data_IF_549012729130
#
_entry.id   IF_549012729130
#
_cell.length_a   1.000
_cell.length_b   1.000
_cell.length_c   1.000
_cell.angle_alpha   90.00
_cell.angle_beta   90.00
_cell.angle_gamma   90.00
#
_symmetry.space_group_name_H-M   'P 1'
#
loop_
_entity.id
_entity.type
_entity.pdbx_description
1 polymer ?
#
# COMPACT_ATOMS: atom_id res chain seq x y z
N UNK A 1 10.58 -9.96 12.01
CA UNK A 1 8.88 -10.50 11.57
C UNK A 1 8.75 -9.62 11.05
N UNK A 2 7.64 -9.26 10.41
CA UNK A 2 6.59 -8.34 9.43
C UNK A 2 5.18 -7.86 10.40
N UNK A 3 5.18 -6.82 10.01
CA UNK A 3 3.84 -6.17 10.87
C UNK A 3 2.93 -6.75 9.90
N UNK A 4 1.27 -6.71 10.26
CA UNK A 4 0.49 -7.44 9.70
C UNK A 4 -0.49 -5.80 9.13
N UNK A 5 -0.47 -5.41 7.40
CA UNK A 5 -0.69 -4.22 7.33
C UNK A 5 -2.57 -4.29 7.42
N UNK A 6 -3.42 -3.17 7.61
CA UNK A 6 -5.05 -2.99 7.81
C UNK A 6 -4.99 -2.40 6.53
N UNK A 7 -6.01 -2.99 6.11
CA UNK A 7 -6.00 -2.66 4.30
C UNK A 7 -7.47 -2.18 4.05
N UNK A 8 -8.36 -1.18 3.47
CA UNK A 8 -9.46 -1.44 2.70
C UNK A 8 -9.53 -2.22 1.29
N UNK A 9 -10.78 -2.70 1.11
CA UNK A 9 -10.90 -3.06 -0.16
C UNK A 9 -12.31 -3.26 -1.05
N UNK A 10 -12.05 -3.17 -2.22
CA UNK A 10 -13.26 -3.39 -3.18
C UNK A 10 -13.06 -4.38 -3.94
N UNK A 11 -13.94 -5.31 -4.08
CA UNK A 11 -14.42 -6.62 -4.35
C UNK A 11 -14.79 -6.22 -6.06
N UNK A 12 -14.37 -7.33 -6.81
CA UNK A 12 -14.76 -7.19 -8.09
C UNK A 12 -15.79 -6.61 -8.55
N UNK A 13 -16.57 -5.92 -9.62
CA UNK A 13 -17.76 -5.99 -9.80
C UNK A 13 -18.64 -7.24 -9.95
N UNK A 14 -17.63 -8.45 -10.93
CA UNK A 14 -17.85 -9.21 -11.19
C UNK A 14 -17.77 -10.59 -9.90
N UNK A 15 -17.60 -10.45 -8.98
CA UNK A 15 -17.69 -11.49 -7.88
C UNK A 15 -16.76 -12.22 -7.88
N UNK A 16 -15.56 -12.35 -9.11
CA UNK A 16 -14.27 -13.05 -9.78
C UNK A 16 -13.41 -12.17 -9.84
N UNK A 17 -12.47 -12.84 -8.83
CA UNK A 17 -10.66 -11.67 -9.35
C UNK A 17 -9.65 -12.58 -10.08
N UNK A 18 -9.74 -11.53 -10.87
CA UNK A 18 -8.39 -12.02 -12.26
C UNK A 18 -7.50 -11.26 -11.60
N UNK A 19 -7.48 -10.16 -11.14
CA UNK A 19 -6.22 -9.21 -11.42
C UNK A 19 -6.81 -8.41 -9.86
N UNK A 20 -5.32 -7.73 -9.35
CA UNK A 20 -5.69 -7.00 -8.13
C UNK A 20 -4.59 -5.85 -8.25
N UNK A 21 -5.21 -4.62 -7.85
CA UNK A 21 -4.25 -3.21 -7.67
C UNK A 21 -4.39 -3.19 -6.59
N UNK A 22 -3.01 -2.97 -5.88
CA UNK A 22 -2.86 -2.49 -4.88
C UNK A 22 -2.31 -1.18 -4.69
N UNK A 23 -3.29 0.32 -4.03
CA UNK A 23 -2.57 1.87 -3.71
C UNK A 23 -1.90 1.54 -2.82
N UNK A 24 -0.90 2.07 -2.90
CA UNK A 24 -0.08 2.44 -1.75
C UNK A 24 0.48 4.07 -1.88
N UNK A 25 -0.63 4.41 -0.30
CA UNK A 25 -0.77 5.52 -0.21
C UNK A 25 0.72 6.66 -0.09
N UNK A 26 0.74 8.01 0.14
CA UNK A 26 1.57 9.07 0.32
C UNK A 26 2.11 9.50 1.74
N UNK A 27 2.70 9.99 1.98
CA UNK A 27 3.60 10.11 3.40
C UNK A 27 2.22 11.30 4.09
N UNK A 28 1.37 11.08 4.94
CA UNK A 28 0.47 12.04 6.01
C UNK A 28 -0.75 11.51 5.50
N UNK A 29 -1.16 10.55 4.46
CA UNK A 29 -2.24 10.06 4.02
C UNK A 29 -2.54 8.93 4.72
N UNK A 30 -3.34 7.63 4.06
CA UNK A 30 -4.16 6.65 4.67
C UNK A 30 -4.53 5.82 3.49
N UNK A 31 -4.54 4.67 3.35
CA UNK A 31 -5.41 3.71 2.55
C UNK A 31 -6.48 4.39 1.96
N UNK A 32 -7.73 4.56 3.07
CA UNK A 32 -9.06 5.23 2.29
C UNK A 32 -8.75 6.13 1.59
N UNK A 33 -7.75 7.09 1.41
CA UNK A 33 -7.49 8.04 0.57
C UNK A 33 -7.53 7.98 -0.90
N UNK A 34 -7.11 6.99 -1.34
CA UNK A 34 -6.43 6.29 -2.24
C UNK A 34 -8.07 5.68 -2.58
N UNK A 35 -8.75 4.69 -1.82
CA UNK A 35 -9.84 3.92 -2.21
C UNK A 35 -10.92 4.82 -3.14
N UNK A 36 -11.01 5.84 -2.89
CA UNK A 36 -11.83 6.38 -3.93
C UNK A 36 -12.00 6.76 -5.17
N UNK A 37 -10.51 6.27 -5.64
CA UNK A 37 -9.84 5.54 -7.18
C UNK A 37 -10.83 4.01 -7.64
N UNK A 38 -10.69 3.86 -6.56
CA UNK A 38 -11.54 2.17 -6.81
C UNK A 38 -12.54 2.37 -7.58
N UNK A 39 -13.79 3.23 -7.40
CA UNK A 39 -15.22 3.06 -8.16
C UNK A 39 -15.08 3.21 -9.54
N UNK A 40 -14.40 4.39 -9.61
CA UNK A 40 -14.14 4.97 -11.08
C UNK A 40 -13.34 4.12 -12.03
N UNK A 41 -12.68 3.49 -11.39
CA UNK A 41 -11.18 2.28 -12.12
C UNK A 41 -12.21 0.52 -12.20
N UNK A 42 -13.25 1.05 -11.20
CA UNK A 42 -13.76 -0.60 -11.45
C UNK A 42 -14.73 -0.68 -12.00
N UNK A 43 -15.13 0.13 -12.47
CA UNK A 43 -16.31 0.10 -13.70
C UNK A 43 -15.52 -0.51 -15.16
N UNK A 44 -14.35 0.28 -15.11
CA UNK A 44 -13.40 -0.37 -16.29
C UNK A 44 -12.73 -1.52 -15.97
N UNK A 45 -12.71 -2.04 -14.62
CA UNK A 45 -12.23 -3.08 -14.47
C UNK A 45 -12.65 -4.52 -13.47
N UNK A 46 -13.98 -4.85 -14.55
CA UNK A 46 -14.94 -5.34 -13.22
C UNK A 46 -14.58 -6.87 -12.63
N UNK A 47 -13.51 -7.59 -12.87
CA UNK A 47 -12.88 -8.41 -12.63
C UNK A 47 -11.54 -8.58 -11.58
N UNK A 48 -11.11 -6.74 -11.27
CA UNK A 48 -10.18 -6.18 -10.58
C UNK A 48 -10.49 -6.19 -8.90
N UNK A 49 -10.19 -6.98 -7.75
CA UNK A 49 -9.51 -6.48 -6.46
C UNK A 49 -8.99 -5.23 -6.46
N UNK A 50 -9.22 -4.23 -5.36
CA UNK A 50 -8.49 -2.98 -5.35
C UNK A 50 -8.39 -3.00 -3.66
N UNK A 51 -7.27 -2.93 -3.07
CA UNK A 51 -6.82 -3.29 -1.95
C UNK A 51 -5.92 -2.06 -1.50
N UNK A 52 -6.03 -1.54 -0.45
CA UNK A 52 -4.99 0.21 -0.17
C UNK A 52 -4.29 -0.53 1.28
N UNK A 53 -3.38 -1.06 1.40
CA UNK A 53 -2.94 -0.71 2.68
C UNK A 53 -2.71 0.06 3.35
N UNK A 54 -2.69 0.44 4.67
CA UNK A 54 -2.16 1.43 5.20
C UNK A 54 -0.48 1.26 5.78
N UNK A 55 -0.11 2.52 6.08
CA UNK A 55 1.45 1.82 6.09
C UNK A 55 1.43 1.82 7.71
N UNK A 56 2.50 1.33 8.20
CA UNK A 56 2.54 0.67 9.38
C UNK A 56 2.92 1.87 10.39
N UNK A 57 3.39 2.80 10.32
CA UNK A 57 3.74 3.68 11.39
C UNK A 57 2.94 5.15 10.95
N UNK A 58 2.65 5.65 12.49
CA UNK A 58 2.00 6.63 12.91
C UNK A 58 3.22 7.83 12.55
N UNK A 59 2.08 9.12 12.37
CA UNK A 59 3.25 10.18 12.33
C UNK A 59 2.85 11.25 13.47
N UNK A 60 3.68 11.23 14.51
CA UNK A 60 3.63 12.46 15.73
C UNK A 60 2.92 14.04 15.46
N UNK A 61 1.61 14.17 15.99
CA UNK A 61 0.69 15.41 15.81
C UNK A 61 -0.01 15.02 13.93
N UNK A 62 -0.16 13.90 14.03
CA UNK A 62 -1.07 13.39 12.93
C UNK A 62 -2.24 12.37 13.04
N UNK A 63 -2.92 12.22 13.59
CA UNK A 63 -4.01 11.63 14.49
C UNK A 63 -4.19 10.20 12.76
N UNK A 64 -4.37 10.73 12.24
CA UNK A 64 -5.27 9.98 11.03
C UNK A 64 -4.02 9.66 9.72
N UNK A 65 -2.75 10.41 9.59
CA UNK A 65 -1.89 10.43 8.70
C UNK A 65 -0.56 9.15 9.14
N UNK A 66 -0.28 8.59 8.20
CA UNK A 66 0.66 7.38 8.06
C UNK A 66 1.94 7.74 7.48
N UNK A 67 2.85 6.81 7.53
CA UNK A 67 4.08 7.01 7.00
C UNK A 67 4.70 5.83 6.51
N UNK A 68 5.57 5.77 5.41
CA UNK A 68 6.18 4.32 5.40
C UNK A 68 7.20 4.15 6.05
N UNK A 69 8.07 5.75 6.28
CA UNK A 69 9.07 5.83 6.54
C UNK A 69 9.30 7.42 7.43
N UNK A 70 10.11 7.68 7.97
CA UNK A 70 10.34 9.12 8.71
C UNK A 70 10.69 9.93 6.84
N UNK A 71 10.55 11.11 7.03
CA UNK A 71 11.62 11.83 6.57
C UNK A 71 11.96 12.92 7.04
N UNK A 72 13.82 12.55 7.03
CA UNK A 72 14.28 13.73 7.95
C UNK A 72 14.56 14.93 7.83
N UNK A 73 14.28 15.45 6.65
CA UNK A 73 14.26 17.07 6.68
C UNK A 73 12.46 17.79 6.94
N UNK A 74 11.61 16.53 7.33
CA UNK A 74 10.06 17.24 8.39
C UNK A 74 10.63 16.89 9.39
N UNK A 75 10.87 15.63 10.04
CA UNK A 75 10.65 15.74 11.42
C UNK A 75 12.00 15.09 12.30
N UNK A 76 13.24 15.58 11.40
CA UNK A 76 14.61 15.24 12.02
C UNK A 76 15.06 14.69 12.38
N UNK A 77 14.61 13.49 12.13
CA UNK A 77 14.97 11.69 12.18
C UNK A 77 16.43 12.24 11.42
N UNK A 78 17.29 10.92 11.32
CA UNK A 78 18.31 10.77 10.99
C UNK A 78 17.95 10.10 9.27
N UNK A 79 19.18 10.17 8.18
CA UNK A 79 19.14 9.68 7.51
C UNK A 79 18.97 7.39 7.40
N UNK A 80 19.72 6.83 8.61
CA UNK A 80 19.92 5.78 8.81
C UNK A 80 18.27 5.51 9.29
N UNK A 81 17.49 6.17 9.91
CA UNK A 81 16.16 5.65 10.99
C UNK A 81 15.70 5.75 9.40
N UNK A 82 15.34 6.10 8.74
CA UNK A 82 14.39 6.60 8.01
C UNK A 82 14.88 5.81 6.86
N UNK A 83 16.22 5.32 6.68
CA UNK A 83 16.31 4.14 5.50
C UNK A 83 15.93 2.62 6.55
N UNK A 84 16.22 2.75 7.64
CA UNK A 84 15.58 1.07 8.16
C UNK A 84 14.15 1.17 8.13
N UNK A 85 13.30 2.23 8.58
CA UNK A 85 12.05 2.16 8.66
C UNK A 85 11.84 1.94 7.55
N UNK A 86 12.16 2.22 6.39
CA UNK A 86 11.43 1.98 4.69
C UNK A 86 12.12 0.64 4.25
N UNK A 87 12.57 0.18 5.12
CA UNK A 87 13.71 -1.12 4.33
C UNK A 87 12.24 -2.33 5.04
N UNK A 88 11.96 -2.07 6.74
CA UNK A 88 11.33 -2.74 7.07
C UNK A 88 9.75 -2.52 6.62
N UNK A 89 9.04 -1.19 6.38
CA UNK A 89 8.07 -1.48 5.78
C UNK A 89 8.10 -2.59 4.58
N UNK A 90 9.20 -2.16 3.55
CA UNK A 90 9.33 -2.41 2.44
C UNK A 90 8.90 -4.19 2.61
N UNK A 91 9.53 -4.19 3.88
CA UNK A 91 9.58 -6.34 3.97
C UNK A 91 8.28 -6.46 4.33
N UNK A 92 7.44 -5.84 5.51
CA UNK A 92 5.95 -5.48 5.51
C UNK A 92 4.78 -5.21 4.38
N UNK A 93 5.17 -4.58 3.50
CA UNK A 93 4.47 -4.70 2.14
C UNK A 93 4.43 -6.29 1.04
N UNK A 94 6.09 -6.74 1.31
CA UNK A 94 6.27 -7.85 0.37
C UNK A 94 5.31 -9.07 1.07
N UNK A 95 5.53 -8.87 2.49
CA UNK A 95 4.56 -10.20 3.07
C UNK A 95 3.06 -9.69 2.68
N UNK A 96 2.57 -8.79 2.50
CA UNK A 96 1.64 -8.44 2.62
C UNK A 96 0.61 -8.95 1.34
N UNK A 97 2.07 -8.62 0.40
CA UNK A 97 1.73 -9.01 -1.07
C UNK A 97 1.46 -10.61 -1.11
N UNK A 98 2.46 -11.05 -0.36
CA UNK A 98 2.72 -12.93 -0.75
C UNK A 98 1.32 -12.88 -0.58
N UNK A 99 1.05 -12.77 0.91
CA UNK A 99 -0.41 -13.41 1.54
C UNK A 99 -1.36 -13.36 0.28
N UNK A 100 -1.73 -11.50 0.15
CA UNK A 100 -2.58 -11.67 -1.28
C UNK A 100 -2.78 -12.61 -2.03
N UNK A 101 -1.73 -12.70 -2.90
CA UNK A 101 -1.48 -13.55 -3.92
C UNK A 101 -1.81 -15.00 -3.68
N UNK A 102 -1.80 -15.34 -2.43
CA UNK A 102 -2.24 -17.10 -2.34
C UNK A 102 -3.65 -16.54 -1.67
N UNK A 103 -4.25 -15.92 -0.77
CA UNK A 103 -5.53 -15.36 -0.61
C UNK A 103 -6.51 -15.68 -1.91
N UNK A 104 -5.89 -14.62 -2.73
CA UNK A 104 -6.74 -14.56 -4.16
C UNK A 104 -6.79 -15.31 -5.30
N UNK A 105 -5.40 -16.49 -5.02
CA UNK A 105 -5.25 -17.28 -6.40
C UNK A 105 -4.73 -16.84 -7.17
N UNK A 106 -3.89 -15.82 -7.10
CA UNK A 106 -3.53 -14.62 -8.46
C UNK A 106 -1.79 -14.56 -8.52
N UNK A 107 -1.77 -14.55 -9.85
CA UNK A 107 -0.20 -14.77 -9.98
C UNK A 107 0.71 -13.23 -9.74
N UNK A 108 1.61 -13.24 -9.52
CA UNK A 108 2.71 -11.75 -9.56
C UNK A 108 2.41 -10.91 -10.98
N UNK A 109 2.38 -11.68 -11.72
CA UNK A 109 2.22 -10.78 -13.35
C UNK A 109 0.33 -10.17 -13.64
N UNK A 110 -0.38 -11.00 -12.44
CA UNK A 110 -1.99 -10.43 -12.48
C UNK A 110 -1.71 -9.21 -11.32
N UNK A 111 -0.70 -8.65 -10.46
CA UNK A 111 -1.12 -7.92 -9.65
C UNK A 111 0.07 -6.28 -10.21
N UNK A 112 -0.97 -5.33 -9.84
CA UNK A 112 -0.25 -3.64 -10.39
C UNK A 112 -0.11 -3.11 -8.81
N UNK A 113 1.07 -2.53 -9.02
CA UNK A 113 1.05 -1.11 -8.21
C UNK A 113 1.00 -0.04 -8.56
N UNK A 114 0.06 0.49 -7.74
CA UNK A 114 -0.34 1.95 -8.02
C UNK A 114 0.50 2.95 -7.10
N UNK A 115 1.57 3.60 -6.71
CA UNK A 115 2.21 4.45 -5.62
C UNK A 115 1.65 6.13 -5.69
N UNK A 116 1.35 6.51 -4.66
CA UNK A 116 1.40 8.40 -4.63
C UNK A 116 3.01 8.49 -3.56
N UNK A 117 3.40 9.58 -4.00
CA UNK A 117 4.40 10.42 -3.60
C UNK A 117 5.16 9.62 -2.57
N UNK A 118 5.70 8.89 -1.51
CA UNK A 118 6.27 7.74 -0.87
C UNK A 118 5.80 6.75 -1.03
N UNK A 119 4.44 6.35 -1.56
CA UNK A 119 3.84 4.82 -1.33
C UNK A 119 4.69 5.08 -3.59
N UNK A 120 4.88 5.88 -4.00
CA UNK A 120 5.17 5.59 -5.35
C UNK A 120 6.98 5.11 -5.00
N UNK A 121 7.75 5.21 -4.42
CA UNK A 121 9.11 5.07 -3.75
C UNK A 121 8.96 3.50 -3.35
N UNK A 122 8.27 3.28 -2.68
CA UNK A 122 7.83 2.28 -2.16
C UNK A 122 6.61 0.89 -3.36
N UNK A 123 6.53 1.34 -4.29
CA UNK A 123 5.90 0.58 -5.27
C UNK A 123 7.04 0.47 -6.10
N UNK A 124 8.23 1.09 -6.09
CA UNK A 124 9.42 0.97 -6.45
C UNK A 124 10.20 0.15 -6.41
N UNK A 125 10.24 -0.22 -5.31
CA UNK A 125 11.31 -0.59 -4.12
C UNK A 125 10.82 -2.45 -4.57
N UNK A 126 9.37 -2.60 -4.36
CA UNK A 126 8.86 -3.93 -4.18
C UNK A 126 8.47 -4.34 -4.96
N UNK A 127 8.29 -3.98 -6.29
CA UNK A 127 7.26 -4.02 -7.48
C UNK A 127 8.09 -4.72 -8.78
#
# INVERSE_FOLDING_TARGET
MTRVLQAGRREPQSGSTRSVVVFLHGYGANGADLMGLADPLGEHLPDTLFVAPDAPESIPGMPSGLQWAPIPWIDGSSEDEAERAFLASAADVNAFLDALMVDEDVLPEQVALFGFSQGSMMALHVG
#
